data_IF_390912100842
#
_entry.id   IF_390912100842
#
_cell.length_a   1.000
_cell.length_b   1.000
_cell.length_c   1.000
_cell.angle_alpha   90.00
_cell.angle_beta   90.00
_cell.angle_gamma   90.00
#
_symmetry.space_group_name_H-M   'P 1'
#
loop_
_entity.id
_entity.type
_entity.pdbx_description
1 polymer ?
2 polymer ?
3 polymer ?
4 polymer ?
5 non-polymer ?
6 non-polymer ?
7 non-polymer ?
8 non-polymer ?
9 non-polymer ?
10 non-polymer ?
11 water ?
#
loop_
_entity_poly.entity_id
_entity_poly.type
_entity_poly.pdbx_seq_one_letter_code
_entity_poly.pdbx_strand_id
2 'polydeoxyribonucleotide' '(DC)(DG)(DG)(DC)(DC)(DT)(DA)(DC)(DG)' ?
3 'polydeoxyribonucleotide' '(DC)(DG)(DT)(DA)(8OG)' ?
4 'polydeoxyribonucleotide' '(DG)(DC)(DC)(DG)' ?
#
# COMPACT_ATOMS: atom_id res chain seq x y z
N UNK A 12 -7.43 10.75 -21.66
CA UNK A 12 -6.88 10.15 -20.43
C UNK A 12 -6.58 11.23 -19.41
N UNK A 13 -7.35 11.30 -18.32
CA UNK A 13 -7.08 12.35 -17.33
C UNK A 13 -5.72 12.16 -16.69
N UNK A 14 -5.19 13.26 -16.16
CA UNK A 14 -3.81 13.28 -15.71
C UNK A 14 -3.63 12.72 -14.30
N UNK A 15 -4.67 12.73 -13.47
CA UNK A 15 -4.58 12.23 -12.10
C UNK A 15 -5.17 10.83 -12.04
N UNK A 16 -4.52 9.94 -11.29
CA UNK A 16 -5.02 8.56 -11.24
C UNK A 16 -6.40 8.47 -10.59
N UNK A 17 -6.77 9.42 -9.74
CA UNK A 17 -8.08 9.38 -9.09
C UNK A 17 -9.22 9.81 -10.00
N UNK A 18 -8.91 10.21 -11.24
CA UNK A 18 -9.91 10.65 -12.21
C UNK A 18 -10.28 9.56 -13.21
N UNK A 19 -9.72 8.38 -13.09
CA UNK A 19 -10.01 7.34 -14.06
C UNK A 19 -10.08 5.99 -13.36
N UNK A 20 -10.95 5.10 -13.81
CA UNK A 20 -10.98 3.76 -13.25
C UNK A 20 -9.73 2.98 -13.64
N UNK A 21 -9.21 2.25 -12.65
CA UNK A 21 -8.10 1.32 -12.90
C UNK A 21 -8.48 -0.03 -12.32
N UNK A 22 -8.77 -1.01 -13.16
CA UNK A 22 -9.21 -2.32 -12.66
C UNK A 22 -8.01 -3.15 -12.22
N UNK A 23 -8.33 -4.26 -11.56
CA UNK A 23 -7.25 -5.12 -11.06
C UNK A 23 -6.56 -5.84 -12.21
N UNK A 24 -7.34 -6.30 -13.17
CA UNK A 24 -6.85 -6.99 -14.37
C UNK A 24 -6.81 -5.98 -15.51
N UNK A 25 -5.66 -5.81 -16.13
CA UNK A 25 -5.52 -4.84 -17.22
C UNK A 25 -4.67 -5.45 -18.33
N UNK A 26 -4.38 -4.66 -19.38
CA UNK A 26 -3.91 -5.17 -20.66
C UNK A 26 -2.45 -4.84 -21.01
N UNK A 27 -1.68 -4.24 -20.11
CA UNK A 27 -0.34 -3.76 -20.44
C UNK A 27 0.65 -4.12 -19.34
N UNK A 28 0.56 -5.33 -18.82
CA UNK A 28 1.32 -5.71 -17.64
C UNK A 28 2.82 -5.66 -17.90
N UNK A 29 3.25 -6.15 -19.08
CA UNK A 29 4.67 -6.13 -19.40
C UNK A 29 5.25 -4.73 -19.40
N UNK A 30 4.54 -3.79 -20.02
CA UNK A 30 5.03 -2.41 -20.06
C UNK A 30 5.01 -1.77 -18.67
N UNK A 31 3.90 -1.94 -17.94
CA UNK A 31 3.82 -1.33 -16.62
C UNK A 31 4.86 -1.91 -15.67
N UNK A 32 5.12 -3.22 -15.74
CA UNK A 32 6.10 -3.81 -14.84
C UNK A 32 7.49 -3.26 -15.09
N UNK A 33 7.86 -3.04 -16.36
CA UNK A 33 9.17 -2.45 -16.66
C UNK A 33 9.28 -1.03 -16.11
N UNK A 34 8.26 -0.21 -16.32
CA UNK A 34 8.30 1.15 -15.77
C UNK A 34 8.34 1.13 -14.25
N UNK A 35 7.68 0.15 -13.61
CA UNK A 35 7.72 0.07 -12.16
C UNK A 35 9.09 -0.39 -11.64
N UNK A 36 9.85 -1.19 -12.39
CA UNK A 36 11.24 -1.46 -12.02
C UNK A 36 12.04 -0.15 -11.98
N UNK A 37 11.90 0.68 -13.02
CA UNK A 37 12.63 1.95 -13.03
C UNK A 37 12.17 2.86 -11.90
N UNK A 38 10.87 2.83 -11.57
CA UNK A 38 10.39 3.62 -10.43
C UNK A 38 11.04 3.16 -9.13
N UNK A 39 11.03 1.83 -8.88
CA UNK A 39 11.64 1.29 -7.66
C UNK A 39 13.12 1.64 -7.60
N UNK A 40 13.84 1.51 -8.72
CA UNK A 40 15.25 1.87 -8.76
C UNK A 40 15.47 3.36 -8.48
N UNK A 41 14.59 4.22 -8.99
CA UNK A 41 14.68 5.64 -8.70
C UNK A 41 14.56 5.88 -7.20
N UNK A 42 13.62 5.19 -6.55
CA UNK A 42 13.49 5.27 -5.10
C UNK A 42 14.74 4.84 -4.37
N UNK A 43 15.36 3.76 -4.84
CA UNK A 43 16.59 3.28 -4.19
C UNK A 43 17.71 4.29 -4.29
N UNK A 44 17.68 5.14 -5.31
CA UNK A 44 18.70 6.18 -5.45
C UNK A 44 18.28 7.50 -4.83
N UNK A 45 17.11 7.54 -4.19
CA UNK A 45 16.69 8.72 -3.45
C UNK A 45 16.01 9.76 -4.30
N UNK A 46 15.47 9.40 -5.47
CA UNK A 46 14.75 10.35 -6.31
C UNK A 46 13.27 10.02 -6.30
N UNK A 47 12.56 10.61 -5.34
CA UNK A 47 11.13 10.40 -5.24
C UNK A 47 10.40 11.01 -6.43
N UNK A 48 10.94 12.07 -7.02
CA UNK A 48 10.27 12.65 -8.18
C UNK A 48 10.28 11.73 -9.39
N UNK A 49 11.44 11.16 -9.71
CA UNK A 49 11.49 10.18 -10.79
C UNK A 49 10.66 8.94 -10.47
N UNK A 50 10.67 8.48 -9.21
CA UNK A 50 9.83 7.35 -8.83
C UNK A 50 8.38 7.66 -9.17
N UNK A 51 7.93 8.87 -8.81
CA UNK A 51 6.53 9.22 -9.00
C UNK A 51 6.18 9.26 -10.48
N UNK A 52 7.05 9.84 -11.32
CA UNK A 52 6.73 9.89 -12.74
C UNK A 52 6.62 8.48 -13.31
N UNK A 53 7.60 7.63 -13.02
CA UNK A 53 7.54 6.28 -13.58
C UNK A 53 6.32 5.52 -13.05
N UNK A 54 6.00 5.68 -11.76
CA UNK A 54 4.77 5.10 -11.22
C UNK A 54 3.54 5.62 -11.95
N UNK A 55 3.46 6.93 -12.17
CA UNK A 55 2.30 7.49 -12.82
C UNK A 55 2.19 7.00 -14.25
N UNK A 56 3.32 6.92 -14.95
CA UNK A 56 3.29 6.42 -16.33
C UNK A 56 2.81 4.97 -16.39
N UNK A 57 3.34 4.12 -15.50
CA UNK A 57 2.87 2.74 -15.42
C UNK A 57 1.37 2.69 -15.18
N UNK A 58 0.86 3.57 -14.33
CA UNK A 58 -0.53 3.55 -13.96
C UNK A 58 -1.43 3.96 -15.12
N UNK A 59 -0.97 4.91 -15.94
CA UNK A 59 -1.69 5.31 -17.15
C UNK A 59 -1.91 4.10 -18.03
N UNK A 60 -0.88 3.26 -18.19
CA UNK A 60 -1.04 2.09 -19.04
C UNK A 60 -2.04 1.09 -18.48
N UNK A 61 -2.16 1.00 -17.14
CA UNK A 61 -3.14 0.12 -16.51
C UNK A 61 -4.57 0.57 -16.79
N UNK A 62 -4.77 1.84 -17.07
CA UNK A 62 -6.10 2.36 -17.29
C UNK A 62 -6.51 2.30 -18.76
N UNK A 63 -5.59 1.93 -19.64
CA UNK A 63 -5.94 1.87 -21.05
C UNK A 63 -6.85 0.69 -21.34
N UNK A 64 -7.74 0.81 -22.35
CA UNK A 64 -8.69 -0.27 -22.61
C UNK A 64 -8.13 -1.44 -23.40
N UNK A 65 -6.97 -1.31 -24.03
CA UNK A 65 -6.45 -2.34 -24.90
C UNK A 65 -4.94 -2.38 -24.79
N UNK A 66 -4.31 -3.43 -25.29
CA UNK A 66 -2.85 -3.47 -25.31
C UNK A 66 -2.27 -2.40 -26.21
N UNK A 67 -1.21 -1.76 -25.74
CA UNK A 67 -0.39 -0.90 -26.58
C UNK A 67 0.48 -1.80 -27.44
N UNK A 68 0.35 -1.66 -28.75
CA UNK A 68 1.15 -2.42 -29.69
C UNK A 68 2.06 -1.54 -30.54
N UNK A 69 1.81 -0.23 -30.59
CA UNK A 69 2.60 0.69 -31.40
C UNK A 69 2.86 1.95 -30.60
N UNK A 70 4.04 2.53 -30.79
CA UNK A 70 4.40 3.72 -30.05
C UNK A 70 3.42 4.86 -30.30
N UNK A 71 2.82 4.91 -31.49
CA UNK A 71 1.79 5.90 -31.83
C UNK A 71 0.74 6.01 -30.74
N UNK A 72 0.40 4.90 -30.09
CA UNK A 72 -0.69 4.89 -29.12
C UNK A 72 -0.34 5.61 -27.83
N UNK A 73 0.92 6.02 -27.64
CA UNK A 73 1.29 6.81 -26.46
C UNK A 73 1.07 8.31 -26.65
N UNK A 74 0.87 8.76 -27.89
CA UNK A 74 0.87 10.19 -28.13
C UNK A 74 -0.20 10.87 -27.30
N UNK A 75 0.20 11.93 -26.61
CA UNK A 75 -0.72 12.70 -25.81
C UNK A 75 -0.99 12.15 -24.43
N UNK A 76 -0.53 10.94 -24.10
CA UNK A 76 -0.82 10.40 -22.77
C UNK A 76 -0.07 11.16 -21.69
N UNK A 77 -0.72 11.48 -20.58
CA UNK A 77 -0.03 12.16 -19.49
C UNK A 77 1.08 11.29 -18.91
N UNK A 78 2.15 11.96 -18.49
CA UNK A 78 3.30 11.38 -17.82
C UNK A 78 4.19 10.53 -18.72
N UNK A 79 3.94 10.57 -20.04
CA UNK A 79 4.84 9.98 -21.03
C UNK A 79 5.62 11.09 -21.70
N UNK A 80 6.90 11.13 -21.40
CA UNK A 80 7.86 11.98 -22.06
C UNK A 80 8.92 11.16 -22.74
N UNK A 81 10.08 11.76 -22.95
CA UNK A 81 11.10 11.10 -23.75
C UNK A 81 11.52 9.77 -23.12
N UNK A 82 11.71 9.75 -21.80
CA UNK A 82 12.32 8.57 -21.18
C UNK A 82 11.34 7.41 -21.10
N UNK A 83 10.14 7.65 -20.60
CA UNK A 83 9.16 6.56 -20.50
C UNK A 83 8.77 6.07 -21.88
N UNK A 84 8.69 6.97 -22.87
CA UNK A 84 8.33 6.50 -24.20
C UNK A 84 9.45 5.65 -24.80
N UNK A 85 10.72 5.99 -24.53
CA UNK A 85 11.78 5.16 -25.09
C UNK A 85 11.77 3.76 -24.49
N UNK A 86 11.41 3.64 -23.21
CA UNK A 86 11.30 2.32 -22.59
C UNK A 86 10.23 1.50 -23.28
N UNK A 87 9.06 2.08 -23.49
CA UNK A 87 8.00 1.38 -24.19
C UNK A 87 8.44 1.04 -25.61
N UNK A 88 9.07 1.98 -26.30
CA UNK A 88 9.50 1.75 -27.67
C UNK A 88 10.41 0.54 -27.76
N UNK A 89 11.40 0.47 -26.88
CA UNK A 89 12.32 -0.65 -26.94
C UNK A 89 11.62 -1.97 -26.59
N UNK A 90 10.68 -1.94 -25.63
CA UNK A 90 9.94 -3.16 -25.33
C UNK A 90 9.10 -3.60 -26.52
N UNK A 91 8.50 -2.66 -27.25
CA UNK A 91 7.67 -3.04 -28.39
C UNK A 91 8.52 -3.56 -29.53
N UNK A 92 9.69 -2.97 -29.74
CA UNK A 92 10.52 -3.33 -30.90
C UNK A 92 11.40 -4.55 -30.63
N UNK A 93 11.78 -4.79 -29.38
CA UNK A 93 12.75 -5.81 -29.07
C UNK A 93 12.31 -6.79 -27.98
N UNK A 94 11.25 -6.49 -27.23
CA UNK A 94 10.82 -7.36 -26.15
C UNK A 94 11.55 -7.14 -24.84
N UNK A 95 12.58 -6.30 -24.82
CA UNK A 95 13.30 -5.95 -23.61
C UNK A 95 13.83 -4.54 -23.73
N UNK A 96 14.06 -3.92 -22.59
CA UNK A 96 14.66 -2.59 -22.52
C UNK A 96 16.00 -2.74 -21.83
N UNK A 97 17.06 -2.34 -22.54
CA UNK A 97 18.41 -2.48 -22.01
C UNK A 97 18.53 -1.89 -20.61
N UNK A 98 18.00 -0.68 -20.41
CA UNK A 98 18.13 -0.03 -19.11
C UNK A 98 17.45 -0.84 -18.01
N UNK A 99 16.24 -1.34 -18.29
CA UNK A 99 15.52 -2.16 -17.31
C UNK A 99 16.32 -3.41 -16.97
N UNK A 100 16.86 -4.08 -17.99
CA UNK A 100 17.61 -5.31 -17.74
C UNK A 100 18.87 -5.04 -16.94
N UNK A 101 19.54 -3.92 -17.21
CA UNK A 101 20.73 -3.54 -16.45
C UNK A 101 20.38 -3.33 -14.98
N UNK A 102 19.23 -2.68 -14.72
CA UNK A 102 18.81 -2.48 -13.33
C UNK A 102 18.51 -3.82 -12.67
N UNK A 103 17.71 -4.65 -13.34
CA UNK A 103 17.30 -5.95 -12.81
C UNK A 103 18.50 -6.78 -12.36
N UNK A 104 19.54 -6.81 -13.18
CA UNK A 104 20.67 -7.68 -12.94
C UNK A 104 21.71 -7.08 -12.01
N UNK A 105 21.52 -5.83 -11.57
CA UNK A 105 22.55 -5.17 -10.81
C UNK A 105 22.54 -5.62 -9.35
N UNK A 106 23.73 -5.74 -8.78
CA UNK A 106 23.85 -6.11 -7.37
C UNK A 106 23.17 -5.08 -6.48
N UNK A 107 23.27 -3.81 -6.84
CA UNK A 107 22.68 -2.76 -6.02
C UNK A 107 21.16 -2.90 -5.98
N UNK A 108 20.53 -3.09 -7.13
CA UNK A 108 19.08 -3.20 -7.16
C UNK A 108 18.63 -4.45 -6.42
N UNK A 109 19.28 -5.58 -6.67
CA UNK A 109 18.87 -6.83 -6.04
C UNK A 109 18.98 -6.76 -4.53
N UNK A 110 20.09 -6.19 -4.04
CA UNK A 110 20.30 -6.11 -2.59
C UNK A 110 19.36 -5.09 -1.95
N UNK A 111 19.17 -3.93 -2.58
CA UNK A 111 18.24 -2.97 -2.02
C UNK A 111 16.82 -3.52 -2.00
N UNK A 112 16.45 -4.29 -3.02
CA UNK A 112 15.12 -4.92 -2.98
C UNK A 112 15.03 -5.92 -1.83
N UNK A 113 16.05 -6.74 -1.66
CA UNK A 113 16.09 -7.73 -0.58
C UNK A 113 15.94 -7.05 0.77
N UNK A 114 16.71 -5.98 1.00
CA UNK A 114 16.73 -5.38 2.34
C UNK A 114 15.45 -4.58 2.60
N UNK A 115 14.97 -3.81 1.62
CA UNK A 115 13.80 -2.96 1.88
C UNK A 115 12.53 -3.78 1.99
N UNK A 116 12.53 -5.01 1.49
CA UNK A 116 11.36 -5.86 1.71
C UNK A 116 11.27 -6.36 3.16
N UNK A 117 12.30 -6.15 3.97
CA UNK A 117 12.22 -6.52 5.38
C UNK A 117 11.36 -5.51 6.12
N UNK A 118 10.46 -5.99 6.95
CA UNK A 118 9.65 -5.13 7.83
C UNK A 118 10.57 -4.44 8.84
N UNK A 119 10.56 -3.09 8.84
CA UNK A 119 11.44 -2.29 9.65
C UNK A 119 12.62 -1.67 8.91
N UNK A 120 12.81 -1.99 7.64
CA UNK A 120 13.94 -1.50 6.85
C UNK A 120 13.39 -0.71 5.65
N UNK A 121 13.81 0.57 5.54
CA UNK A 121 13.53 1.38 4.38
C UNK A 121 14.77 1.64 3.55
N UNK A 122 14.60 2.51 2.56
CA UNK A 122 15.68 2.82 1.63
C UNK A 122 16.92 3.33 2.36
N UNK A 123 16.74 4.29 3.28
CA UNK A 123 17.91 4.89 3.91
C UNK A 123 18.69 3.86 4.73
N UNK A 124 17.99 2.99 5.45
CA UNK A 124 18.67 1.95 6.21
C UNK A 124 19.35 0.96 5.27
N UNK A 125 18.61 0.51 4.26
CA UNK A 125 19.17 -0.44 3.31
C UNK A 125 20.40 0.11 2.60
N UNK A 126 20.37 1.40 2.25
CA UNK A 126 21.49 2.02 1.56
C UNK A 126 22.72 2.08 2.47
N UNK A 127 22.52 2.37 3.75
CA UNK A 127 23.66 2.40 4.66
C UNK A 127 24.29 1.00 4.76
N UNK A 128 23.46 -0.02 4.93
CA UNK A 128 23.97 -1.38 5.01
C UNK A 128 24.69 -1.78 3.73
N UNK A 129 24.11 -1.43 2.58
CA UNK A 129 24.79 -1.69 1.31
C UNK A 129 26.15 -1.03 1.27
N UNK A 130 26.23 0.24 1.68
CA UNK A 130 27.52 0.95 1.68
C UNK A 130 28.52 0.33 2.64
N UNK A 131 28.03 -0.37 3.67
CA UNK A 131 28.90 -1.05 4.62
C UNK A 131 29.34 -2.42 4.12
N UNK A 132 28.88 -2.83 2.94
CA UNK A 132 29.27 -4.10 2.38
C UNK A 132 28.33 -5.24 2.67
N UNK A 133 27.22 -5.01 3.36
CA UNK A 133 26.31 -6.11 3.65
C UNK A 133 25.50 -6.43 2.40
N UNK A 134 25.22 -7.72 2.21
CA UNK A 134 24.58 -8.16 0.98
C UNK A 134 23.47 -9.19 1.18
N UNK A 135 23.44 -9.93 2.29
CA UNK A 135 22.49 -11.01 2.47
C UNK A 135 21.78 -10.87 3.80
N UNK A 136 20.66 -11.58 3.94
CA UNK A 136 19.96 -11.59 5.23
C UNK A 136 20.84 -12.19 6.32
N UNK A 137 21.63 -13.21 5.99
CA UNK A 137 22.55 -13.79 6.98
C UNK A 137 23.58 -12.77 7.44
N UNK A 138 24.03 -11.89 6.54
CA UNK A 138 24.90 -10.79 6.98
C UNK A 138 24.24 -9.96 8.07
N UNK A 139 22.95 -9.65 7.89
CA UNK A 139 22.28 -8.83 8.89
C UNK A 139 22.13 -9.59 10.20
N UNK A 140 21.77 -10.86 10.14
CA UNK A 140 21.58 -11.65 11.34
C UNK A 140 22.87 -11.76 12.14
N UNK A 141 24.02 -11.75 11.47
CA UNK A 141 25.29 -11.85 12.16
C UNK A 141 25.64 -10.60 12.95
N UNK A 142 24.95 -9.48 12.72
CA UNK A 142 25.20 -8.22 13.40
C UNK A 142 23.92 -7.73 14.09
N UNK A 143 23.38 -8.51 15.03
CA UNK A 143 22.06 -8.18 15.60
C UNK A 143 22.02 -6.88 16.39
N UNK A 144 23.16 -6.41 16.90
CA UNK A 144 23.16 -5.13 17.59
C UNK A 144 22.79 -3.98 16.65
N UNK A 145 22.97 -4.16 15.35
CA UNK A 145 22.64 -3.14 14.37
C UNK A 145 21.15 -3.02 14.09
N UNK A 146 20.29 -3.75 14.82
CA UNK A 146 18.88 -3.88 14.46
C UNK A 146 17.96 -3.35 15.54
N UNK A 147 16.92 -2.65 15.12
CA UNK A 147 15.83 -2.31 16.01
C UNK A 147 15.00 -3.55 16.33
N UNK A 148 14.17 -3.44 17.38
CA UNK A 148 13.25 -4.53 17.69
C UNK A 148 12.33 -4.83 16.51
N UNK A 149 11.86 -3.78 15.83
CA UNK A 149 11.01 -3.97 14.66
C UNK A 149 11.74 -4.76 13.57
N UNK A 150 13.00 -4.40 13.31
CA UNK A 150 13.78 -5.11 12.30
C UNK A 150 14.08 -6.55 12.72
N UNK A 151 14.29 -6.77 14.01
CA UNK A 151 14.54 -8.14 14.49
C UNK A 151 13.32 -9.00 14.19
N UNK A 152 12.13 -8.46 14.41
CA UNK A 152 10.91 -9.20 14.12
C UNK A 152 10.76 -9.43 12.63
N UNK A 153 11.03 -8.40 11.81
CA UNK A 153 10.92 -8.58 10.37
C UNK A 153 11.87 -9.64 9.85
N UNK A 154 13.09 -9.68 10.39
CA UNK A 154 14.04 -10.67 9.95
C UNK A 154 13.68 -12.05 10.47
N UNK A 155 13.23 -12.14 11.73
CA UNK A 155 12.90 -13.44 12.29
C UNK A 155 11.82 -14.12 11.45
N UNK A 156 10.82 -13.36 11.03
CA UNK A 156 9.63 -13.91 10.39
C UNK A 156 9.68 -13.70 8.89
N UNK A 157 10.86 -13.39 8.35
CA UNK A 157 10.95 -12.99 6.96
C UNK A 157 10.42 -14.06 6.00
N UNK A 158 10.72 -15.34 6.27
CA UNK A 158 10.27 -16.38 5.34
C UNK A 158 8.74 -16.41 5.26
N UNK A 159 8.09 -16.44 6.42
CA UNK A 159 6.63 -16.44 6.43
C UNK A 159 6.06 -15.18 5.81
N UNK A 160 6.67 -14.03 6.06
CA UNK A 160 6.14 -12.77 5.56
C UNK A 160 6.33 -12.64 4.06
N UNK A 161 7.17 -13.50 3.48
CA UNK A 161 7.32 -13.54 2.03
C UNK A 161 6.35 -14.50 1.37
N UNK A 162 5.54 -15.22 2.14
CA UNK A 162 4.55 -16.16 1.62
C UNK A 162 3.25 -15.40 1.34
N UNK A 163 2.66 -15.52 0.16
CA UNK A 163 1.43 -14.75 -0.10
C UNK A 163 0.35 -15.08 0.93
N UNK A 164 -0.31 -14.03 1.39
CA UNK A 164 -1.51 -14.15 2.21
C UNK A 164 -2.69 -14.41 1.30
N UNK A 165 -3.46 -15.45 1.60
CA UNK A 165 -4.62 -15.87 0.81
C UNK A 165 -5.93 -15.45 1.47
N UNK A 166 -7.02 -15.54 0.70
CA UNK A 166 -8.35 -15.19 1.26
C UNK A 166 -8.71 -16.07 2.45
N UNK A 167 -8.35 -17.35 2.40
CA UNK A 167 -8.53 -18.24 3.54
C UNK A 167 -7.95 -17.64 4.81
N UNK A 168 -6.74 -17.12 4.69
CA UNK A 168 -6.07 -16.47 5.82
C UNK A 168 -6.82 -15.21 6.27
N UNK A 169 -7.26 -14.39 5.31
CA UNK A 169 -8.01 -13.18 5.64
C UNK A 169 -9.25 -13.53 6.45
N UNK A 170 -10.01 -14.52 5.98
CA UNK A 170 -11.24 -14.88 6.68
C UNK A 170 -10.96 -15.35 8.09
N UNK A 171 -9.91 -16.17 8.30
CA UNK A 171 -9.57 -16.63 9.65
C UNK A 171 -9.14 -15.47 10.53
N UNK A 172 -8.36 -14.54 9.97
CA UNK A 172 -7.91 -13.41 10.77
C UNK A 172 -9.07 -12.50 11.10
N UNK A 173 -9.98 -12.30 10.15
CA UNK A 173 -11.09 -11.41 10.44
C UNK A 173 -11.92 -11.96 11.60
N UNK A 174 -12.11 -13.28 11.64
CA UNK A 174 -12.86 -13.88 12.76
C UNK A 174 -12.17 -13.64 14.10
N UNK A 175 -10.85 -13.83 14.19
CA UNK A 175 -10.23 -13.66 15.50
C UNK A 175 -10.19 -12.19 15.89
N UNK A 176 -10.04 -11.28 14.91
CA UNK A 176 -10.07 -9.85 15.22
C UNK A 176 -11.48 -9.43 15.65
N UNK A 177 -12.50 -9.92 14.96
CA UNK A 177 -13.87 -9.64 15.37
C UNK A 177 -14.14 -10.14 16.79
N UNK A 178 -13.63 -11.33 17.13
CA UNK A 178 -13.83 -11.87 18.46
C UNK A 178 -13.20 -10.97 19.52
N UNK A 179 -11.96 -10.54 19.30
CA UNK A 179 -11.31 -9.70 20.29
C UNK A 179 -11.96 -8.32 20.38
N UNK A 180 -12.32 -7.74 19.25
CA UNK A 180 -12.98 -6.44 19.24
C UNK A 180 -14.31 -6.51 19.97
N UNK A 181 -15.09 -7.57 19.75
CA UNK A 181 -16.36 -7.73 20.46
C UNK A 181 -16.20 -7.91 21.95
N UNK A 182 -15.14 -8.58 22.36
CA UNK A 182 -14.84 -8.71 23.78
C UNK A 182 -14.40 -7.38 24.37
N UNK A 183 -13.71 -6.55 23.58
CA UNK A 183 -13.22 -5.27 24.07
C UNK A 183 -14.31 -4.20 24.10
N UNK A 184 -15.26 -4.24 23.17
CA UNK A 184 -16.24 -3.16 23.04
C UNK A 184 -17.46 -3.63 22.28
N UNK A 185 -18.56 -3.97 22.97
CA UNK A 185 -19.77 -4.38 22.27
C UNK A 185 -20.21 -3.32 21.29
N UNK A 186 -20.62 -3.77 20.11
CA UNK A 186 -21.10 -2.89 19.07
C UNK A 186 -20.03 -2.40 18.14
N UNK A 187 -18.76 -2.63 18.45
CA UNK A 187 -17.71 -2.17 17.56
C UNK A 187 -17.65 -3.07 16.34
N UNK A 188 -17.19 -2.50 15.23
CA UNK A 188 -17.19 -3.18 13.93
C UNK A 188 -15.78 -3.26 13.38
N UNK A 189 -15.60 -4.25 12.51
CA UNK A 189 -14.34 -4.54 11.85
C UNK A 189 -14.58 -4.59 10.36
N UNK A 190 -13.82 -3.79 9.61
CA UNK A 190 -13.94 -3.69 8.17
C UNK A 190 -12.61 -4.05 7.53
N UNK A 191 -12.63 -5.02 6.61
CA UNK A 191 -11.46 -5.33 5.80
C UNK A 191 -11.15 -4.19 4.83
N UNK A 192 -9.90 -3.73 4.84
CA UNK A 192 -9.50 -2.65 3.94
C UNK A 192 -8.31 -3.11 3.10
N UNK A 193 -7.47 -2.18 2.67
CA UNK A 193 -6.30 -2.56 1.90
C UNK A 193 -6.64 -3.24 0.57
N UNK A 194 -5.62 -3.93 0.05
CA UNK A 194 -5.75 -4.56 -1.25
C UNK A 194 -6.88 -5.56 -1.35
N UNK A 195 -7.18 -6.28 -0.27
CA UNK A 195 -8.25 -7.24 -0.38
C UNK A 195 -9.59 -6.57 -0.60
N UNK A 196 -9.80 -5.35 -0.07
CA UNK A 196 -11.05 -4.66 -0.34
C UNK A 196 -11.15 -4.21 -1.81
N UNK A 197 -10.00 -4.02 -2.47
CA UNK A 197 -9.97 -3.69 -3.89
C UNK A 197 -10.12 -4.92 -4.79
N UNK A 198 -10.23 -6.11 -4.22
CA UNK A 198 -10.47 -7.31 -4.98
C UNK A 198 -9.28 -8.20 -5.19
N UNK A 199 -8.11 -7.84 -4.65
CA UNK A 199 -6.94 -8.71 -4.78
C UNK A 199 -7.23 -10.07 -4.15
N UNK A 200 -6.70 -11.11 -4.78
CA UNK A 200 -6.86 -12.44 -4.25
C UNK A 200 -5.72 -12.82 -3.31
N UNK A 201 -4.60 -12.13 -3.40
CA UNK A 201 -3.43 -12.37 -2.58
C UNK A 201 -2.94 -11.04 -2.03
N UNK A 202 -2.10 -11.11 -0.99
CA UNK A 202 -1.52 -9.90 -0.44
C UNK A 202 -0.28 -10.19 0.37
N UNK A 203 0.38 -9.10 0.80
CA UNK A 203 1.53 -9.15 1.69
C UNK A 203 1.13 -9.05 3.15
N UNK A 204 -0.10 -8.62 3.42
CA UNK A 204 -0.58 -8.37 4.77
C UNK A 204 -2.10 -8.25 4.69
N UNK A 205 -2.72 -8.11 5.85
CA UNK A 205 -4.15 -7.87 5.96
C UNK A 205 -4.38 -6.62 6.77
N UNK A 206 -5.28 -5.76 6.31
CA UNK A 206 -5.56 -4.47 6.92
C UNK A 206 -7.00 -4.43 7.39
N UNK A 207 -7.21 -3.96 8.64
CA UNK A 207 -8.54 -3.88 9.23
C UNK A 207 -8.74 -2.51 9.85
N UNK A 208 -9.97 -1.99 9.70
CA UNK A 208 -10.38 -0.71 10.25
C UNK A 208 -11.52 -0.94 11.23
N UNK A 209 -11.37 -0.41 12.44
CA UNK A 209 -12.26 -0.68 13.55
C UNK A 209 -12.90 0.63 13.99
N UNK A 210 -14.21 0.61 14.21
CA UNK A 210 -14.88 1.79 14.73
C UNK A 210 -16.04 1.34 15.61
N UNK A 211 -16.80 2.32 16.10
CA UNK A 211 -18.00 2.09 16.88
C UNK A 211 -19.01 3.17 16.49
N UNK A 212 -20.29 2.83 16.38
CA UNK A 212 -21.24 3.83 15.88
C UNK A 212 -21.46 5.01 16.79
N UNK A 213 -21.13 4.92 18.08
CA UNK A 213 -21.31 6.03 19.00
C UNK A 213 -19.95 6.74 19.16
N UNK A 214 -19.88 7.98 18.66
CA UNK A 214 -18.66 8.76 18.68
C UNK A 214 -18.09 8.80 20.09
N UNK A 215 -16.81 8.48 20.21
CA UNK A 215 -16.11 8.54 21.48
C UNK A 215 -16.00 7.20 22.18
N UNK A 216 -16.85 6.24 21.85
CA UNK A 216 -16.79 4.96 22.54
C UNK A 216 -15.54 4.19 22.18
N UNK A 217 -14.94 4.49 21.04
CA UNK A 217 -13.76 3.78 20.61
C UNK A 217 -12.48 4.27 21.27
N UNK A 218 -12.54 5.29 22.13
CA UNK A 218 -11.35 5.74 22.83
C UNK A 218 -10.77 4.60 23.65
N UNK A 219 -9.45 4.39 23.52
CA UNK A 219 -8.77 3.36 24.29
C UNK A 219 -8.97 1.96 23.78
N UNK A 220 -9.58 1.79 22.61
CA UNK A 220 -9.96 0.47 22.15
C UNK A 220 -8.75 -0.35 21.73
N UNK A 221 -7.80 0.24 21.00
CA UNK A 221 -6.78 -0.59 20.40
C UNK A 221 -5.93 -1.30 21.46
N UNK A 222 -5.50 -0.67 22.56
CA UNK A 222 -4.75 -1.44 23.56
C UNK A 222 -5.56 -2.60 24.14
N UNK A 223 -6.87 -2.41 24.30
CA UNK A 223 -7.71 -3.48 24.83
C UNK A 223 -7.80 -4.64 23.85
N UNK A 224 -7.91 -4.34 22.56
CA UNK A 224 -7.94 -5.39 21.53
C UNK A 224 -6.62 -6.13 21.52
N UNK A 225 -5.51 -5.41 21.57
CA UNK A 225 -4.19 -6.03 21.53
C UNK A 225 -3.96 -6.94 22.74
N UNK A 226 -4.32 -6.47 23.93
CA UNK A 226 -4.20 -7.30 25.12
C UNK A 226 -4.95 -8.61 24.93
N UNK A 227 -6.18 -8.53 24.39
CA UNK A 227 -7.02 -9.70 24.24
C UNK A 227 -6.46 -10.65 23.19
N UNK A 228 -5.90 -10.12 22.11
CA UNK A 228 -5.25 -10.99 21.14
C UNK A 228 -3.98 -11.60 21.71
N UNK A 229 -3.19 -10.82 22.46
CA UNK A 229 -1.96 -11.37 22.99
C UNK A 229 -2.25 -12.49 23.99
N UNK A 230 -3.33 -12.35 24.76
CA UNK A 230 -3.54 -13.40 25.75
C UNK A 230 -4.15 -14.66 25.15
N UNK A 231 -4.66 -14.59 23.92
CA UNK A 231 -5.01 -15.78 23.16
C UNK A 231 -3.81 -16.35 22.38
N UNK A 232 -2.61 -15.81 22.60
CA UNK A 232 -1.40 -16.27 21.94
C UNK A 232 -1.31 -15.95 20.48
N UNK A 233 -2.05 -14.95 20.00
CA UNK A 233 -2.11 -14.64 18.57
C UNK A 233 -1.07 -13.63 18.11
N UNK A 234 -0.32 -12.99 19.01
CA UNK A 234 0.55 -11.87 18.63
C UNK A 234 2.01 -12.30 18.78
N UNK A 235 2.75 -12.24 17.69
CA UNK A 235 4.21 -12.43 17.72
C UNK A 235 4.97 -11.12 17.89
N UNK A 236 4.45 -10.04 17.34
CA UNK A 236 5.09 -8.74 17.42
C UNK A 236 4.03 -7.66 17.41
N UNK A 237 4.21 -6.67 18.28
CA UNK A 237 3.59 -5.37 18.05
C UNK A 237 4.41 -4.30 18.77
N UNK A 238 4.04 -3.04 18.54
CA UNK A 238 4.79 -1.92 19.12
C UNK A 238 4.11 -1.41 20.39
N UNK A 259 -2.79 4.47 21.42
CA UNK A 259 -2.41 4.51 20.01
C UNK A 259 -3.62 4.21 19.11
N UNK A 260 -3.52 4.49 17.80
CA UNK A 260 -4.62 4.22 16.89
C UNK A 260 -4.24 3.39 15.67
N UNK A 261 -2.95 3.10 15.45
CA UNK A 261 -2.50 2.19 14.41
C UNK A 261 -1.57 1.19 15.04
N UNK A 262 -1.80 -0.09 14.78
CA UNK A 262 -0.97 -1.16 15.32
C UNK A 262 -0.48 -2.00 14.15
N UNK A 263 0.85 -2.05 13.96
CA UNK A 263 1.46 -2.83 12.87
C UNK A 263 1.96 -4.11 13.51
N UNK A 264 1.21 -5.18 13.34
CA UNK A 264 1.34 -6.43 14.10
C UNK A 264 1.91 -7.53 13.21
N UNK A 265 2.50 -8.52 13.86
CA UNK A 265 2.67 -9.82 13.24
C UNK A 265 1.89 -10.82 14.07
N UNK A 266 0.94 -11.51 13.44
CA UNK A 266 0.09 -12.49 14.12
C UNK A 266 0.66 -13.89 13.96
N UNK A 267 0.41 -14.73 14.95
CA UNK A 267 0.66 -16.18 14.89
C UNK A 267 -0.64 -16.82 14.42
N UNK A 268 -0.79 -17.00 13.11
CA UNK A 268 -2.01 -17.54 12.54
C UNK A 268 -2.03 -19.07 12.56
N UNK A 269 -2.96 -19.70 13.26
CA UNK A 269 -3.00 -21.16 13.25
C UNK A 269 -3.21 -21.70 11.84
N UNK A 270 -2.53 -22.81 11.56
CA UNK A 270 -2.67 -23.60 10.37
C UNK A 270 -2.83 -25.05 10.81
N UNK A 271 -3.27 -25.94 9.91
CA UNK A 271 -3.40 -27.35 10.29
C UNK A 271 -2.10 -27.90 10.86
N UNK A 272 -2.14 -28.28 12.13
CA UNK A 272 -0.99 -28.82 12.83
C UNK A 272 0.13 -27.82 13.12
N UNK A 273 -0.06 -26.53 12.81
CA UNK A 273 1.06 -25.61 12.91
C UNK A 273 0.58 -24.16 12.90
N UNK A 274 1.43 -23.25 12.41
CA UNK A 274 1.11 -21.83 12.36
C UNK A 274 2.06 -21.14 11.40
N UNK A 275 1.66 -19.95 10.99
CA UNK A 275 2.53 -19.09 10.18
C UNK A 275 2.35 -17.64 10.63
N UNK A 276 3.43 -16.87 10.54
CA UNK A 276 3.38 -15.46 10.83
C UNK A 276 2.74 -14.69 9.68
N UNK A 277 1.87 -13.75 10.03
CA UNK A 277 1.20 -12.90 9.04
C UNK A 277 1.19 -11.46 9.55
N UNK A 278 1.56 -10.52 8.67
CA UNK A 278 1.44 -9.09 8.97
C UNK A 278 -0.02 -8.67 8.95
N UNK A 279 -0.43 -7.97 10.01
CA UNK A 279 -1.79 -7.47 10.15
C UNK A 279 -1.69 -6.03 10.66
N UNK A 280 -2.39 -5.12 10.00
CA UNK A 280 -2.51 -3.74 10.46
C UNK A 280 -3.91 -3.55 11.03
N UNK A 281 -3.95 -3.03 12.26
CA UNK A 281 -5.20 -2.70 12.94
C UNK A 281 -5.25 -1.20 13.15
N UNK A 282 -6.36 -0.60 12.75
CA UNK A 282 -6.52 0.84 12.77
C UNK A 282 -7.86 1.12 13.43
N UNK A 283 -7.88 2.08 14.36
CA UNK A 283 -9.12 2.54 14.96
C UNK A 283 -9.39 3.96 14.51
N UNK A 284 -10.65 4.25 14.21
CA UNK A 284 -11.08 5.61 13.87
C UNK A 284 -12.42 5.88 14.54
N UNK A 285 -12.66 7.09 15.01
CA UNK A 285 -14.02 7.47 15.43
C UNK A 285 -14.94 7.50 14.22
N UNK A 286 -16.24 7.28 14.48
CA UNK A 286 -17.14 7.07 13.33
C UNK A 286 -17.23 8.33 12.46
N UNK A 287 -17.03 9.52 13.03
CA UNK A 287 -17.01 10.74 12.21
C UNK A 287 -15.90 10.70 11.17
N UNK A 288 -14.80 10.02 11.45
CA UNK A 288 -13.69 9.93 10.53
C UNK A 288 -13.73 8.68 9.67
N UNK A 289 -14.67 7.78 9.92
CA UNK A 289 -14.60 6.46 9.28
C UNK A 289 -14.56 6.53 7.76
N UNK A 290 -15.36 7.36 7.07
CA UNK A 290 -15.27 7.39 5.59
C UNK A 290 -13.90 7.80 5.11
N UNK A 291 -13.25 8.74 5.82
CA UNK A 291 -11.91 9.18 5.43
C UNK A 291 -10.88 8.11 5.67
N UNK A 292 -11.02 7.37 6.75
CA UNK A 292 -10.08 6.32 7.04
C UNK A 292 -10.28 5.16 6.10
N UNK A 293 -11.55 4.86 5.81
CA UNK A 293 -11.84 3.77 4.87
C UNK A 293 -11.26 4.09 3.50
N UNK A 294 -11.44 5.31 3.06
CA UNK A 294 -10.90 5.73 1.76
C UNK A 294 -9.39 5.63 1.76
N UNK A 295 -8.74 6.18 2.78
CA UNK A 295 -7.30 6.16 2.81
C UNK A 295 -6.73 4.75 2.87
N UNK A 296 -7.27 3.92 3.77
CA UNK A 296 -6.73 2.58 3.98
C UNK A 296 -7.13 1.59 2.90
N UNK A 297 -8.04 1.96 2.00
CA UNK A 297 -8.35 1.09 0.88
C UNK A 297 -7.41 1.29 -0.30
N UNK A 298 -6.75 2.44 -0.41
CA UNK A 298 -5.73 2.59 -1.45
C UNK A 298 -6.32 2.66 -2.85
N UNK A 299 -5.52 2.28 -3.87
CA UNK A 299 -4.11 1.95 -3.73
C UNK A 299 -3.27 3.09 -3.23
N UNK A 300 -2.00 2.80 -2.91
CA UNK A 300 -1.09 3.85 -2.45
C UNK A 300 -1.01 4.99 -3.45
N UNK A 301 -0.79 4.67 -4.73
CA UNK A 301 -0.70 5.74 -5.73
C UNK A 301 -2.04 6.45 -5.87
N UNK A 302 -3.14 5.70 -5.84
CA UNK A 302 -4.45 6.34 -5.92
C UNK A 302 -4.60 7.40 -4.83
N UNK A 303 -4.19 7.08 -3.60
CA UNK A 303 -4.41 8.01 -2.48
C UNK A 303 -3.46 9.20 -2.54
N UNK A 304 -2.20 9.00 -2.94
CA UNK A 304 -1.31 10.15 -3.13
C UNK A 304 -1.87 11.09 -4.20
N UNK A 305 -2.39 10.52 -5.28
CA UNK A 305 -2.95 11.30 -6.37
C UNK A 305 -4.21 12.03 -5.95
N UNK A 306 -5.04 11.38 -5.15
CA UNK A 306 -6.26 12.00 -4.63
C UNK A 306 -5.94 13.16 -3.69
N UNK A 307 -4.95 12.99 -2.81
CA UNK A 307 -4.58 14.08 -1.92
C UNK A 307 -3.96 15.24 -2.71
N UNK A 308 -3.14 14.91 -3.71
CA UNK A 308 -2.57 15.95 -4.58
C UNK A 308 -3.67 16.71 -5.31
N UNK A 309 -4.63 15.96 -5.88
CA UNK A 309 -5.75 16.57 -6.56
C UNK A 309 -6.54 17.50 -5.64
N UNK A 310 -6.88 16.99 -4.46
CA UNK A 310 -7.65 17.77 -3.49
C UNK A 310 -6.99 19.12 -3.24
N UNK A 311 -5.69 19.12 -2.94
CA UNK A 311 -5.00 20.35 -2.57
C UNK A 311 -4.76 21.25 -3.79
N UNK A 312 -4.21 20.65 -4.85
CA UNK A 312 -3.76 21.47 -5.98
C UNK A 312 -4.90 21.92 -6.86
N UNK A 313 -5.95 21.11 -7.01
CA UNK A 313 -7.07 21.48 -7.85
C UNK A 313 -8.24 22.07 -7.08
N UNK A 314 -8.48 21.62 -5.85
CA UNK A 314 -9.68 22.05 -5.13
C UNK A 314 -9.36 22.90 -3.91
N UNK A 315 -8.08 23.05 -3.56
CA UNK A 315 -7.71 23.86 -2.42
C UNK A 315 -8.13 23.30 -1.08
N UNK A 316 -8.34 22.01 -1.00
CA UNK A 316 -8.76 21.35 0.24
C UNK A 316 -7.69 20.36 0.67
N UNK A 317 -7.55 20.13 1.98
CA UNK A 317 -6.48 19.29 2.50
C UNK A 317 -7.07 17.96 2.99
N UNK A 318 -6.63 16.87 2.37
CA UNK A 318 -7.19 15.54 2.62
C UNK A 318 -6.21 14.63 3.34
N UNK A 319 -6.67 13.94 4.39
CA UNK A 319 -5.91 12.84 4.96
C UNK A 319 -6.92 11.79 5.45
N UNK A 320 -6.44 10.80 6.24
CA UNK A 320 -7.30 9.70 6.68
C UNK A 320 -8.21 10.11 7.84
N UNK A 321 -8.13 11.35 8.30
CA UNK A 321 -9.00 11.85 9.34
C UNK A 321 -10.10 12.76 8.82
N UNK A 322 -9.90 13.43 7.69
CA UNK A 322 -10.84 14.42 7.26
C UNK A 322 -10.42 15.17 6.02
N UNK A 323 -11.27 16.12 5.64
CA UNK A 323 -11.08 16.96 4.47
C UNK A 323 -11.30 18.40 4.94
N UNK A 324 -10.24 19.20 4.92
CA UNK A 324 -10.23 20.51 5.58
C UNK A 324 -10.20 21.64 4.56
N UNK A 325 -11.08 22.63 4.75
CA UNK A 325 -11.08 23.86 3.97
C UNK A 325 -10.26 24.88 4.74
N UNK A 326 -9.02 25.18 4.32
CA UNK A 326 -8.16 26.06 5.12
C UNK A 326 -8.59 27.52 5.12
N UNK A 327 -9.46 27.93 4.20
CA UNK A 327 -9.95 29.31 4.23
C UNK A 327 -11.07 29.47 5.26
N UNK A 328 -12.03 28.55 5.24
CA UNK A 328 -13.12 28.62 6.21
C UNK A 328 -12.74 27.99 7.54
N UNK A 329 -11.67 27.18 7.56
CA UNK A 329 -11.23 26.54 8.80
C UNK A 329 -12.29 25.54 9.28
N UNK A 330 -12.84 24.78 8.34
CA UNK A 330 -13.89 23.81 8.62
C UNK A 330 -13.56 22.47 7.97
N UNK A 331 -14.10 21.42 8.59
CA UNK A 331 -13.99 20.06 8.11
C UNK A 331 -15.30 19.63 7.46
N UNK A 332 -15.16 18.94 6.33
CA UNK A 332 -16.31 18.40 5.61
C UNK A 332 -16.84 17.18 6.35
N UNK A 333 -18.13 17.18 6.61
CA UNK A 333 -18.78 16.06 7.30
C UNK A 333 -19.23 15.08 6.22
N UNK A 334 -18.61 13.91 6.19
CA UNK A 334 -18.92 12.89 5.20
C UNK A 334 -19.59 11.70 5.88
N UNK A 335 -20.57 11.14 5.21
CA UNK A 335 -21.21 9.93 5.69
C UNK A 335 -20.76 8.69 4.93
N UNK A 336 -20.03 8.87 3.83
CA UNK A 336 -19.65 7.77 2.96
C UNK A 336 -18.46 8.22 2.13
N UNK A 337 -17.76 7.23 1.53
CA UNK A 337 -16.76 7.55 0.54
C UNK A 337 -17.33 8.35 -0.63
N UNK A 338 -18.52 7.95 -1.11
CA UNK A 338 -19.20 8.69 -2.17
C UNK A 338 -19.28 10.17 -1.85
N UNK A 339 -19.58 10.53 -0.60
CA UNK A 339 -19.68 11.95 -0.23
C UNK A 339 -18.36 12.66 -0.47
N UNK A 340 -17.23 11.98 -0.20
CA UNK A 340 -15.93 12.62 -0.32
C UNK A 340 -15.62 12.85 -1.80
N UNK A 341 -15.84 11.84 -2.64
CA UNK A 341 -15.62 12.02 -4.07
C UNK A 341 -16.46 13.20 -4.58
N UNK A 342 -17.73 13.27 -4.17
CA UNK A 342 -18.62 14.34 -4.63
C UNK A 342 -18.11 15.71 -4.20
N UNK A 343 -17.65 15.82 -2.96
CA UNK A 343 -17.17 17.11 -2.47
C UNK A 343 -15.95 17.59 -3.22
N UNK A 344 -15.17 16.65 -3.76
CA UNK A 344 -13.99 16.95 -4.55
C UNK A 344 -14.30 17.09 -6.03
N UNK A 345 -15.57 16.94 -6.43
CA UNK A 345 -15.91 17.08 -7.83
C UNK A 345 -15.43 15.94 -8.70
N UNK A 346 -15.31 14.75 -8.13
CA UNK A 346 -14.82 13.55 -8.81
C UNK A 346 -15.94 12.53 -8.99
N UNK A 347 -15.96 11.85 -10.13
CA UNK A 347 -16.86 10.72 -10.30
C UNK A 347 -16.46 9.62 -9.32
N UNK A 348 -17.46 9.04 -8.67
CA UNK A 348 -17.18 7.98 -7.70
C UNK A 348 -16.56 6.77 -8.39
N UNK A 349 -15.54 6.20 -7.76
CA UNK A 349 -14.95 4.94 -8.17
C UNK A 349 -15.08 3.93 -7.05
N UNK A 350 -15.64 2.74 -7.29
CA UNK A 350 -15.66 1.71 -6.24
C UNK A 350 -14.26 1.19 -6.00
N UNK A 351 -14.01 0.51 -4.87
CA UNK A 351 -12.64 0.05 -4.54
C UNK A 351 -11.95 -0.74 -5.64
N UNK A 352 -12.71 -1.58 -6.35
CA UNK A 352 -12.09 -2.40 -7.38
C UNK A 352 -11.65 -1.60 -8.60
N UNK A 353 -11.97 -0.31 -8.67
CA UNK A 353 -11.45 0.55 -9.74
C UNK A 353 -10.42 1.55 -9.23
N UNK A 354 -9.84 1.32 -8.05
CA UNK A 354 -8.85 2.20 -7.45
C UNK A 354 -7.46 1.58 -7.48
N UNK A 355 -7.23 0.66 -8.43
CA UNK A 355 -6.00 -0.13 -8.46
C UNK A 355 -4.92 0.55 -9.29
N UNK A 356 -4.73 1.83 -9.02
CA UNK A 356 -3.77 2.65 -9.76
C UNK A 356 -2.36 2.24 -9.39
X LIG E 1 4.80 2.76 -8.31
X LIG F 1 -4.20 5.53 5.22
X LIG F 1 -4.29 6.81 4.62
X LIG F 1 -2.77 5.16 5.50
X LIG F 1 -2.20 6.12 6.38
X LIG G 1 -18.97 2.10 9.72
X LIG G 1 -20.13 2.72 10.22
X LIG G 1 -19.09 0.59 9.90
X LIG G 1 -19.34 0.33 11.25
X LIG H 1 25.71 6.99 7.75
X LIG H 1 24.75 7.02 6.72
X LIG H 1 26.98 6.31 7.25
X LIG H 1 27.67 7.20 6.41
X LIG I 1 -5.82 15.42 11.18
X LIG I 1 -6.66 16.51 10.82
X LIG I 1 -4.40 15.89 11.51
X LIG I 1 -3.83 15.01 12.43
X LIG J 1 -0.93 -3.19 5.85
X LIG K 1 -2.20 -4.18 2.80
X LIG L 1 15.70 -0.27 -31.22
X LIG M 1 -5.88 10.48 15.13
X LIG N 1 10.68 -2.45 4.57
X LIG O 1 -2.86 -1.83 -0.94
X LIG O 1 -2.15 -2.70 -0.01
X LIG O 1 -3.00 -3.15 1.17
X LIG O 1 -0.83 -2.13 0.38
X LIG O 1 -1.64 -4.02 -0.79
X LIG O 1 -0.55 -5.03 -0.07
X LIG O 1 -0.97 -6.43 -0.46
X LIG O 1 0.81 -4.65 -0.64
X LIG O 1 -0.61 -4.64 1.44
X LIG P 1 -2.92 -11.73 -7.98
X LIG P 1 -3.94 -10.48 -7.16
X LIG P 1 -3.64 -9.15 -7.69
X LIG P 1 -3.54 -10.49 -5.76
X LIG P 1 -5.35 -10.78 -7.31
X LIG Q 1 14.41 21.51 -11.20
X LIG R 1 0.76 -0.64 0.66
#
# INVERSE_FOLDING_TARGET
GSAAAPLSPAWMPAYACQRPTPLTHHNTGLSEALEILAEAAGFEGSEGRLLTFCRAASVLKALPSPVTTLSQLQGLPHFGEHSSRVVQELLEHGVCEEVERVRRSERYQTMKLFTQIFGVGVKTADRWYREGLRTLDDLREQPQKLTQQQKAGLQHHQDLSTPVLRSDVDALQQVVEEAVGQALPGATVTLTGGFRRGKLQGHDVDFLITHPKEGQEAGLLPRVMCRLQDQGLILYHQHQHSCCESPTRLAQQSHMDAFERSFCIFRLPQPGSWKAVRVDLVVAPVSQFPFALLGWTGSKLFQRELRRFSRKEKGLWLNSHGLFDPEQKTFFQAASEEDIFRHLGLEYLPPEQRNA
DTT S1
EDO C1 O1 C2 O2
EDO C1 O1 C2 O2
EDO C1 O1 C2 O2
EDO C1 O1 C2 O2
MN MN
MN MN
MN MN
MN MN
NA NA
PPV O11 P1 O21 O31 OPP P2 O12 O22 O32
EPE C10 S O1S O2S O3S
MN MN
MN MN
#
